data_IF_258205984377
#
_entry.id   IF_258205984377
#
_cell.length_a   1.000
_cell.length_b   1.000
_cell.length_c   1.000
_cell.angle_alpha   90.00
_cell.angle_beta   90.00
_cell.angle_gamma   90.00
#
_symmetry.space_group_name_H-M   'P 1'
#
loop_
_entity.id
_entity.type
_entity.pdbx_description
1 polymer ?
#
# COMPACT_ATOMS: atom_id res chain seq x y z
N UNK A 1 30.74 -60.48 -24.08
CA UNK A 1 32.25 -59.63 -24.34
C UNK A 1 31.46 -58.28 -24.41
N UNK A 2 31.31 -56.83 -24.05
CA UNK A 2 31.00 -55.94 -24.43
C UNK A 2 32.03 -54.66 -25.10
N UNK A 3 31.78 -54.38 -25.55
CA UNK A 3 32.81 -53.33 -26.57
C UNK A 3 32.64 -51.66 -25.93
N UNK A 4 33.75 -51.55 -25.54
CA UNK A 4 34.05 -50.37 -24.76
C UNK A 4 33.98 -49.29 -26.22
N UNK A 5 33.10 -48.27 -26.01
CA UNK A 5 33.72 -46.98 -26.94
C UNK A 5 33.59 -45.85 -26.35
N UNK A 6 35.27 -45.40 -26.26
CA UNK A 6 36.14 -44.30 -25.61
C UNK A 6 35.64 -43.13 -26.27
N UNK A 7 35.06 -42.06 -25.84
CA UNK A 7 34.97 -41.00 -26.28
C UNK A 7 35.70 -39.96 -25.71
N UNK A 8 36.57 -39.32 -26.74
CA UNK A 8 38.30 -38.24 -26.66
C UNK A 8 37.09 -36.73 -26.45
N UNK A 9 37.73 -36.82 -25.16
CA UNK A 9 37.16 -35.07 -24.87
C UNK A 9 38.24 -34.24 -25.41
N UNK A 10 38.15 -33.40 -26.13
CA UNK A 10 38.26 -32.20 -27.03
C UNK A 10 38.48 -31.17 -26.17
N UNK A 11 39.97 -30.70 -25.37
CA UNK A 11 40.17 -29.41 -24.91
C UNK A 11 40.07 -28.23 -25.98
N UNK A 12 39.28 -27.38 -25.61
CA UNK A 12 39.67 -26.33 -26.59
C UNK A 12 40.09 -25.05 -25.24
N UNK A 13 41.74 -25.04 -25.67
CA UNK A 13 42.31 -23.78 -24.75
C UNK A 13 42.28 -22.83 -25.31
N UNK A 14 41.54 -21.41 -24.84
CA UNK A 14 41.48 -20.24 -24.79
C UNK A 14 42.49 -19.35 -24.45
N UNK A 15 42.86 -18.76 -25.50
CA UNK A 15 44.65 -17.91 -25.13
C UNK A 15 44.34 -16.69 -24.86
N UNK A 16 44.68 -16.34 -23.56
CA UNK A 16 44.12 -14.50 -23.29
C UNK A 16 45.11 -13.62 -23.79
N UNK A 17 44.44 -13.22 -24.38
CA UNK A 17 45.08 -11.75 -24.66
C UNK A 17 45.37 -10.51 -23.83
N UNK A 18 45.99 -10.33 -22.58
CA UNK A 18 46.26 -9.22 -21.72
C UNK A 18 46.84 -8.00 -22.58
N UNK A 19 45.66 -7.03 -22.61
CA UNK A 19 46.02 -5.57 -22.88
C UNK A 19 46.07 -4.77 -21.49
N UNK A 20 47.27 -4.30 -21.06
CA UNK A 20 47.25 -3.37 -19.60
C UNK A 20 47.07 -2.01 -20.03
N UNK A 21 46.17 -1.68 -19.47
CA UNK A 21 45.96 -0.13 -19.59
C UNK A 21 46.44 0.45 -18.28
N UNK A 22 47.63 1.35 -18.81
CA UNK A 22 47.78 1.90 -17.05
C UNK A 22 47.44 2.97 -17.61
N UNK A 23 45.97 3.51 -16.46
CA UNK A 23 45.46 4.95 -16.21
C UNK A 23 46.37 5.37 -14.56
N UNK A 24 46.87 6.47 -14.77
CA UNK A 24 47.29 7.11 -13.59
C UNK A 24 46.33 7.72 -12.95
N UNK A 25 46.90 7.54 -11.62
CA UNK A 25 45.92 8.10 -10.61
C UNK A 25 46.56 9.09 -10.11
N UNK A 26 46.47 10.40 -10.84
CA UNK A 26 46.64 11.82 -10.24
C UNK A 26 45.80 12.08 -9.01
N UNK A 27 46.34 12.40 -8.04
CA UNK A 27 45.46 12.69 -6.77
C UNK A 27 45.41 14.03 -7.36
N UNK A 28 44.30 14.50 -7.33
CA UNK A 28 43.65 15.91 -7.36
C UNK A 28 42.92 16.42 -5.73
N UNK A 29 43.19 16.86 -4.63
CA UNK A 29 42.99 17.94 -3.52
C UNK A 29 42.73 18.36 -4.36
N UNK A 30 41.10 19.10 -4.44
CA UNK A 30 40.77 20.51 -4.14
C UNK A 30 39.30 20.30 -4.15
N UNK A 31 39.13 21.00 -3.03
CA UNK A 31 37.90 21.27 -2.74
C UNK A 31 37.00 22.30 -3.93
N UNK A 32 36.12 21.40 -4.00
CA UNK A 32 35.01 22.18 -5.26
C UNK A 32 33.66 21.01 -5.52
N UNK A 33 32.73 21.52 -4.59
CA UNK A 33 31.46 20.97 -4.59
C UNK A 33 30.86 20.56 -5.94
N UNK A 34 31.40 19.53 -6.57
CA UNK A 34 30.59 18.91 -7.89
C UNK A 34 29.22 19.11 -7.92
N UNK A 35 29.18 19.99 -8.69
CA UNK A 35 27.85 20.83 -9.06
C UNK A 35 26.95 19.21 -10.15
N UNK A 36 26.71 18.82 -9.65
CA UNK A 36 25.92 17.88 -10.01
C UNK A 36 24.58 18.51 -11.51
N UNK A 37 25.23 18.34 -12.72
CA UNK A 37 24.59 18.89 -13.56
C UNK A 37 22.92 18.00 -13.17
N UNK A 38 22.62 19.22 -13.19
CA UNK A 38 21.07 19.47 -12.50
C UNK A 38 20.52 18.44 -13.09
N UNK A 39 19.73 17.17 -13.07
CA UNK A 39 18.21 16.63 -13.13
C UNK A 39 17.36 17.85 -11.99
N UNK A 40 17.22 18.74 -12.15
CA UNK A 40 16.07 19.43 -11.15
C UNK A 40 14.57 18.49 -11.43
N UNK A 41 14.45 17.57 -10.30
CA UNK A 41 13.28 17.27 -10.62
C UNK A 41 12.37 18.07 -10.13
N UNK A 42 11.07 18.24 -11.03
CA UNK A 42 10.20 19.64 -10.84
C UNK A 42 9.13 19.02 -10.20
N UNK A 43 9.06 18.10 -9.38
CA UNK A 43 8.09 17.81 -8.49
C UNK A 43 9.06 17.90 -7.02
N UNK A 44 10.18 18.29 -7.07
CA UNK A 44 11.01 18.46 -5.48
C UNK A 44 10.30 19.12 -4.43
N UNK A 45 9.40 20.73 -4.71
CA UNK A 45 9.05 21.71 -4.50
C UNK A 45 7.84 21.11 -3.89
N UNK A 46 6.96 20.44 -4.53
CA UNK A 46 5.81 19.63 -3.82
C UNK A 46 5.89 18.77 -3.04
N UNK A 47 6.98 17.61 -2.67
CA UNK A 47 7.22 16.56 -1.82
C UNK A 47 7.80 17.38 -0.56
N UNK A 48 6.70 16.49 0.06
CA UNK A 48 6.41 16.89 1.58
C UNK A 48 7.44 16.02 2.58
N UNK A 49 7.91 16.29 3.74
CA UNK A 49 8.51 15.18 4.46
C UNK A 49 7.94 13.81 4.60
N UNK A 50 9.27 12.62 4.95
CA UNK A 50 8.35 11.48 5.16
C UNK A 50 7.85 11.50 6.62
N UNK A 51 6.88 10.36 6.54
CA UNK A 51 6.52 9.73 7.69
C UNK A 51 6.95 9.02 8.43
N UNK A 52 8.33 8.80 7.98
CA UNK A 52 9.29 7.68 8.29
C UNK A 52 9.74 8.36 9.78
N UNK A 53 9.72 7.83 10.90
CA UNK A 53 10.52 8.38 11.91
C UNK A 53 11.79 6.93 12.41
N UNK A 54 12.78 7.32 12.94
CA UNK A 54 13.81 6.24 13.62
C UNK A 54 13.79 6.34 15.18
N UNK A 55 14.17 5.28 15.76
CA UNK A 55 13.84 5.35 16.67
C UNK A 55 14.38 5.81 17.84
N UNK A 56 15.69 6.78 17.25
CA UNK A 56 15.68 7.87 18.41
C UNK A 56 14.73 9.27 18.44
N UNK A 57 13.90 9.30 17.77
CA UNK A 57 12.73 10.47 17.46
C UNK A 57 11.55 9.44 18.32
N UNK A 58 11.44 8.50 18.20
CA UNK A 58 10.58 7.99 19.31
C UNK A 58 10.93 7.77 20.58
N UNK A 59 12.24 7.37 21.10
CA UNK A 59 12.57 7.70 21.99
C UNK A 59 12.73 9.13 23.12
N UNK A 60 12.87 10.13 22.02
CA UNK A 60 13.06 11.32 22.49
C UNK A 60 11.50 11.33 23.00
N UNK A 61 10.60 11.21 22.20
CA UNK A 61 9.38 11.91 22.59
C UNK A 61 8.70 10.53 23.82
N UNK A 62 9.13 9.53 23.99
CA UNK A 62 8.89 8.90 25.17
C UNK A 62 9.49 9.32 26.54
N UNK A 63 10.79 10.08 26.18
CA UNK A 63 11.33 11.01 27.24
C UNK A 63 10.74 11.77 27.64
N UNK A 64 10.20 13.19 26.52
CA UNK A 64 9.49 13.78 26.80
C UNK A 64 8.02 13.72 27.75
N UNK A 65 7.43 12.27 27.78
CA UNK A 65 6.31 11.58 28.61
C UNK A 65 4.68 11.84 27.48
N UNK A 66 5.82 11.83 26.33
CA UNK A 66 4.26 12.11 24.87
C UNK A 66 3.55 10.32 25.19
N UNK A 67 4.23 9.52 25.00
CA UNK A 67 4.11 8.24 24.89
C UNK A 67 3.60 8.03 26.08
N UNK A 68 1.95 7.57 26.29
CA UNK A 68 1.48 6.77 27.07
C UNK A 68 0.75 8.05 27.81
N UNK A 69 0.95 9.38 27.33
CA UNK A 69 0.06 10.54 27.88
C UNK A 69 -1.55 10.70 28.12
N UNK A 70 -2.09 11.30 28.62
CA UNK A 70 -3.62 11.18 29.28
C UNK A 70 -4.14 11.65 27.45
N UNK A 71 -5.59 11.45 27.30
CA UNK A 71 -5.82 11.92 26.25
C UNK A 71 -6.28 13.61 26.24
N UNK A 72 -6.30 14.01 25.49
CA UNK A 72 -6.36 15.43 25.03
C UNK A 72 -5.11 16.21 25.11
N UNK A 73 -4.26 15.17 25.49
CA UNK A 73 -2.58 16.35 25.52
C UNK A 73 -2.02 16.67 24.59
N UNK A 74 -1.73 17.68 24.59
CA UNK A 74 -1.27 18.16 23.08
C UNK A 74 0.63 17.62 22.94
N UNK A 75 0.29 16.79 21.65
CA UNK A 75 1.37 16.51 21.28
C UNK A 75 1.48 14.99 21.55
N UNK A 76 0.28 14.35 22.26
CA UNK A 76 0.28 12.99 22.70
C UNK A 76 0.86 11.56 21.49
N UNK A 77 1.51 10.90 22.07
CA UNK A 77 1.71 9.49 20.80
C UNK A 77 0.97 8.34 21.36
N UNK A 78 0.88 7.80 20.34
CA UNK A 78 -0.13 6.19 20.78
C UNK A 78 0.80 5.36 19.35
N UNK A 79 1.77 4.66 19.74
CA UNK A 79 2.68 3.48 19.73
C UNK A 79 1.41 2.19 19.24
N UNK A 80 1.21 1.84 18.11
CA UNK A 80 0.28 0.72 17.28
C UNK A 80 1.25 -0.72 16.95
N UNK A 81 1.52 -1.59 17.80
CA UNK A 81 1.72 -2.68 17.02
C UNK A 81 0.69 -3.27 16.42
N UNK A 82 1.40 -3.77 15.03
CA UNK A 82 0.44 -4.22 13.95
C UNK A 82 1.24 -5.80 13.53
N UNK A 83 0.03 -6.52 14.48
CA UNK A 83 0.37 -8.01 14.41
C UNK A 83 -0.63 -9.02 14.78
N UNK A 84 -0.62 -10.36 14.79
CA UNK A 84 -1.26 -10.90 15.48
C UNK A 84 -1.41 -11.08 17.13
N UNK A 85 -2.41 -11.02 17.43
CA UNK A 85 -2.57 -11.15 19.24
C UNK A 85 -1.20 -12.01 19.48
N UNK A 86 -1.17 -13.25 19.12
CA UNK A 86 -0.12 -14.10 19.27
C UNK A 86 1.57 -13.60 19.36
N UNK A 87 2.04 -12.84 18.25
CA UNK A 87 2.75 -12.40 18.24
C UNK A 87 3.45 -10.97 19.36
N UNK A 88 2.50 -10.06 19.35
CA UNK A 88 2.14 -8.96 20.04
C UNK A 88 2.01 -9.87 21.82
N UNK A 89 1.72 -11.37 21.94
CA UNK A 89 1.82 -10.92 23.49
C UNK A 89 2.71 -12.33 24.14
N UNK A 90 3.95 -12.21 22.53
CA UNK A 90 5.07 -13.09 22.78
C UNK A 90 6.05 -12.92 24.29
N UNK A 91 6.13 -13.63 25.21
CA UNK A 91 7.00 -13.26 25.91
C UNK A 91 8.54 -13.19 25.12
N UNK A 92 8.60 -13.69 23.98
CA UNK A 92 10.34 -13.86 23.74
C UNK A 92 10.57 -12.33 22.66
N UNK A 93 9.36 -12.33 22.15
CA UNK A 93 9.55 -11.47 21.13
C UNK A 93 9.41 -9.84 22.13
N UNK A 94 8.35 -10.17 22.81
CA UNK A 94 8.02 -8.33 23.58
C UNK A 94 7.80 -7.23 22.57
N UNK A 95 7.22 -6.11 23.00
CA UNK A 95 7.05 -5.32 22.43
C UNK A 95 7.67 -3.55 22.93
N UNK A 96 7.40 -2.63 22.52
CA UNK A 96 7.69 -1.18 22.44
C UNK A 96 6.59 -1.08 24.01
N UNK A 97 6.92 -0.40 25.20
CA UNK A 97 5.95 0.02 26.52
C UNK A 97 5.38 0.85 25.87
N UNK A 98 4.12 0.61 26.24
CA UNK A 98 3.01 1.53 25.92
C UNK A 98 2.22 0.94 24.94
N UNK A 99 2.74 0.49 23.85
CA UNK A 99 2.51 -0.01 22.40
C UNK A 99 0.76 -0.44 22.84
N UNK A 100 0.13 -0.91 21.86
CA UNK A 100 -1.31 -1.56 21.78
C UNK A 100 -1.36 -1.97 20.28
N UNK A 101 -1.53 -3.42 20.74
CA UNK A 101 -1.87 -4.59 19.81
C UNK A 101 -2.61 -3.97 18.57
N UNK A 102 -2.81 -4.08 16.93
CA UNK A 102 -3.51 -3.66 16.16
C UNK A 102 -3.39 -5.10 15.65
N UNK A 103 -4.27 -5.99 15.71
CA UNK A 103 -4.32 -7.31 15.20
C UNK A 103 -5.50 -7.67 13.62
N UNK A 104 -4.29 -7.39 12.78
CA UNK A 104 -4.72 -7.28 11.19
C UNK A 104 -5.79 -7.96 10.72
N UNK A 105 -5.70 -9.31 10.86
CA UNK A 105 -6.99 -10.16 10.49
C UNK A 105 -8.44 -9.95 10.73
N UNK A 106 -7.96 -9.36 11.94
CA UNK A 106 -9.71 -9.26 12.68
C UNK A 106 -9.96 -7.82 12.86
N UNK A 107 -9.14 -7.22 12.37
CA UNK A 107 -9.45 -5.50 13.53
C UNK A 107 -8.80 -4.35 11.89
N UNK A 108 -8.00 -4.98 10.88
CA UNK A 108 -7.84 -3.74 10.18
C UNK A 108 -8.24 -4.03 8.81
N UNK A 109 -8.92 -5.31 8.76
CA UNK A 109 -9.92 -5.55 6.90
C UNK A 109 -11.37 -6.21 7.42
N UNK A 110 -12.09 -6.15 6.20
CA UNK A 110 -13.21 -6.81 5.99
C UNK A 110 -13.79 -6.88 5.06
N UNK A 111 -14.81 -7.68 4.82
CA UNK A 111 -15.48 -7.84 3.52
C UNK A 111 -16.27 -7.08 3.54
N UNK A 112 -16.40 -6.16 2.09
CA UNK A 112 -16.73 -4.82 1.46
C UNK A 112 -18.12 -5.76 0.32
N UNK A 113 -18.82 -4.91 -0.06
CA UNK A 113 -19.79 -4.90 -1.34
C UNK A 113 -19.16 -3.89 -2.16
N UNK A 114 -19.09 -4.29 -3.79
CA UNK A 114 -18.34 -2.88 -4.52
C UNK A 114 -18.73 -4.13 -6.14
N UNK A 115 -19.19 -3.52 -7.03
CA UNK A 115 -19.21 -4.04 -8.17
C UNK A 115 -20.36 -5.38 -8.21
N UNK A 116 -19.85 -6.41 -8.59
CA UNK A 116 -20.34 -7.60 -8.90
C UNK A 116 -20.11 -8.53 -7.78
N UNK A 117 -19.81 -8.14 -6.90
CA UNK A 117 -19.99 -8.76 -5.49
C UNK A 117 -19.12 -8.27 -4.24
N UNK A 118 -19.21 -9.12 -2.91
CA UNK A 118 -17.99 -9.31 -2.05
C UNK A 118 -16.62 -9.07 -2.57
N UNK A 119 -16.16 -8.45 -2.02
CA UNK A 119 -14.30 -8.71 -1.87
C UNK A 119 -13.82 -8.65 -0.67
N UNK A 120 -12.91 -9.19 -0.17
CA UNK A 120 -12.19 -9.60 1.17
C UNK A 120 -10.94 -8.90 0.74
N UNK A 121 -10.90 -8.83 2.46
CA UNK A 121 -9.33 -7.79 3.01
C UNK A 121 -9.79 -6.24 2.61
N UNK A 122 -10.77 -5.86 2.22
CA UNK A 122 -11.03 -4.27 2.04
C UNK A 122 -10.49 -3.61 3.19
N UNK A 123 -10.34 -2.93 3.10
CA UNK A 123 -10.13 -1.38 4.01
C UNK A 123 -11.73 -1.50 4.97
N UNK A 124 -11.56 -0.91 6.51
CA UNK A 124 -12.46 -1.13 7.15
C UNK A 124 -13.86 0.54 6.66
N UNK A 125 -14.74 -0.05 6.91
CA UNK A 125 -15.91 1.06 6.68
C UNK A 125 -15.70 2.22 8.03
N UNK A 126 -16.13 3.28 7.59
CA UNK A 126 -16.45 4.23 8.61
C UNK A 126 -17.04 4.33 10.36
N UNK A 127 -17.91 3.42 10.40
CA UNK A 127 -18.47 2.73 11.89
C UNK A 127 -17.38 1.88 12.25
N UNK A 128 -16.71 1.02 11.38
CA UNK A 128 -15.39 0.38 11.85
C UNK A 128 -14.08 0.82 12.32
N UNK A 129 -13.91 2.08 11.78
CA UNK A 129 -12.78 2.91 11.62
C UNK A 129 -13.27 3.68 13.07
N UNK A 130 -13.92 4.23 13.25
CA UNK A 130 -14.64 4.84 14.47
C UNK A 130 -14.88 3.97 15.62
N UNK A 131 -15.18 2.72 15.55
CA UNK A 131 -14.68 1.74 16.50
C UNK A 131 -13.06 1.47 16.82
N UNK A 132 -12.52 1.71 15.90
CA UNK A 132 -10.91 1.41 15.93
C UNK A 132 -9.97 2.14 16.51
N UNK A 133 -10.54 3.54 16.40
CA UNK A 133 -9.66 5.22 16.46
C UNK A 133 -10.44 5.21 18.30
N UNK A 134 -11.66 4.76 18.04
CA UNK A 134 -11.96 4.96 19.80
C UNK A 134 -11.28 4.24 20.90
N UNK A 135 -11.51 2.86 20.33
CA UNK A 135 -11.19 1.48 21.20
C UNK A 135 -9.37 2.07 21.67
N UNK A 136 -8.49 2.50 20.46
CA UNK A 136 -7.03 2.68 20.59
C UNK A 136 -7.01 3.77 21.61
N UNK A 137 -8.30 4.97 22.20
CA UNK A 137 -7.57 5.75 22.39
C UNK A 137 -7.38 7.18 21.51
N UNK A 138 -7.39 6.68 20.25
CA UNK A 138 -7.15 7.86 19.11
C UNK A 138 -7.42 9.09 19.32
N UNK A 139 -7.08 10.16 19.52
CA UNK A 139 -7.58 11.93 19.46
C UNK A 139 -7.44 12.87 18.41
N UNK A 140 -8.11 14.03 18.41
CA UNK A 140 -7.72 14.74 17.92
C UNK A 140 -6.02 15.57 17.59
N UNK A 141 -5.84 15.41 19.09
CA UNK A 141 -3.83 15.84 19.43
C UNK A 141 -3.20 14.47 19.16
N UNK A 142 -3.76 13.48 18.75
CA UNK A 142 -2.16 12.33 18.81
C UNK A 142 -2.03 12.29 17.57
N UNK A 143 -0.90 11.87 17.41
CA UNK A 143 0.45 11.06 16.47
C UNK A 143 0.43 9.70 16.87
N UNK A 144 -0.14 8.86 15.58
CA UNK A 144 -0.04 7.53 15.81
C UNK A 144 1.29 7.05 15.39
N UNK A 145 1.98 6.15 16.09
CA UNK A 145 2.93 5.59 15.54
C UNK A 145 3.15 3.91 15.34
N UNK A 146 2.93 3.42 14.00
CA UNK A 146 2.48 1.89 13.41
C UNK A 146 4.10 1.55 13.70
N UNK A 147 4.30 0.41 14.71
CA UNK A 147 5.26 -0.58 14.47
C UNK A 147 4.89 -2.02 14.04
N UNK A 148 5.88 -2.95 14.15
CA UNK A 148 5.57 -4.20 14.23
C UNK A 148 6.70 -5.03 15.00
N UNK A 149 6.55 -5.94 15.36
CA UNK A 149 7.56 -7.09 16.21
C UNK A 149 8.56 -7.14 15.43
N UNK A 150 9.48 -7.44 16.86
CA UNK A 150 10.75 -7.69 16.42
C UNK A 150 10.71 -9.15 15.84
N UNK A 151 12.30 -9.07 14.55
CA UNK A 151 12.04 -10.42 13.81
C UNK A 151 11.08 -10.88 12.95
N UNK A 152 9.98 -9.91 12.57
CA UNK A 152 9.23 -10.03 11.78
C UNK A 152 9.54 -10.62 10.29
N UNK A 153 8.54 -11.14 9.51
CA UNK A 153 8.58 -11.53 8.31
C UNK A 153 8.08 -10.20 7.27
N UNK A 154 7.95 -10.12 6.03
CA UNK A 154 7.81 -9.27 5.20
C UNK A 154 6.25 -9.44 5.30
N UNK A 155 5.01 -10.18 6.05
CA UNK A 155 3.67 -10.22 6.18
C UNK A 155 3.71 -8.77 7.03
N UNK A 156 4.17 -8.36 8.06
CA UNK A 156 3.83 -7.86 9.13
C UNK A 156 4.47 -6.79 8.68
N UNK A 157 5.59 -6.98 7.55
CA UNK A 157 5.93 -5.35 6.97
C UNK A 157 4.51 -5.16 6.48
N UNK A 158 4.06 -5.57 5.17
CA UNK A 158 2.42 -5.18 4.79
C UNK A 158 1.54 -4.81 5.58
N UNK A 159 1.44 -6.09 6.76
CA UNK A 159 0.13 -5.29 7.21
C UNK A 159 0.57 -4.09 8.07
N UNK A 160 1.70 -3.63 8.34
CA UNK A 160 1.94 -2.14 8.71
C UNK A 160 1.36 -1.27 7.94
N UNK A 161 1.50 -1.68 6.50
CA UNK A 161 1.26 -0.63 5.67
C UNK A 161 0.46 -0.31 4.63
N UNK A 162 -0.30 -1.82 5.08
CA UNK A 162 -2.29 -1.41 5.04
C UNK A 162 -2.65 -0.38 6.35
N UNK A 163 -2.31 -0.87 7.50
CA UNK A 163 -2.27 -0.17 8.65
C UNK A 163 -2.44 1.62 8.21
N UNK A 164 -0.58 1.86 7.38
CA UNK A 164 -0.68 3.27 7.07
C UNK A 164 -1.66 3.87 6.28
N UNK A 165 -1.64 3.00 5.12
CA UNK A 165 -2.95 3.58 3.90
C UNK A 165 -4.58 3.94 4.68
N UNK A 166 -4.70 2.62 5.77
CA UNK A 166 -5.87 2.74 6.50
C UNK A 166 -6.32 4.29 6.79
N UNK A 167 -5.25 4.60 7.57
CA UNK A 167 -5.39 6.07 8.63
C UNK A 167 -4.78 7.06 7.58
N UNK A 168 -4.47 6.68 6.54
CA UNK A 168 -4.41 8.14 5.63
C UNK A 168 -5.27 8.20 4.50
N UNK A 169 -6.15 7.17 4.17
CA UNK A 169 -7.96 7.31 3.49
C UNK A 169 -8.49 8.04 4.49
N UNK A 170 -8.72 7.40 5.84
CA UNK A 170 -9.40 8.13 6.78
C UNK A 170 -9.38 9.54 7.71
N UNK A 171 -8.42 9.96 6.28
CA UNK A 171 -8.11 11.45 6.61
C UNK A 171 -6.97 11.96 7.75
N UNK A 172 -6.26 10.77 8.01
CA UNK A 172 -5.06 11.63 9.14
C UNK A 172 -4.04 11.71 8.23
N UNK A 173 -3.66 12.95 8.57
CA UNK A 173 -2.63 13.99 7.79
C UNK A 173 -1.63 12.88 8.26
N UNK A 174 -0.12 13.27 6.95
CA UNK A 174 1.13 12.35 7.29
C UNK A 174 1.92 12.78 8.10
N UNK A 175 1.83 13.84 8.90
CA UNK A 175 2.24 14.14 10.17
C UNK A 175 1.74 13.97 11.24
N UNK A 176 0.66 13.37 11.06
CA UNK A 176 0.05 12.35 12.62
C UNK A 176 -0.05 10.60 12.11
N UNK A 177 0.67 10.29 11.35
CA UNK A 177 0.76 8.57 10.90
C UNK A 177 1.93 8.48 10.20
N UNK A 178 3.06 8.05 11.62
CA UNK A 178 4.40 7.54 11.46
C UNK A 178 4.32 5.93 11.31
N UNK A 179 5.23 5.74 10.76
CA UNK A 179 5.97 4.49 10.65
C UNK A 179 7.13 4.64 11.37
N UNK A 180 7.77 3.80 12.29
CA UNK A 180 8.95 3.29 12.90
C UNK A 180 9.43 2.76 12.44
N UNK A 181 10.55 3.03 11.56
CA UNK A 181 11.62 2.00 10.58
C UNK A 181 12.59 1.29 11.54
N UNK A 182 12.54 -0.04 10.47
CA UNK A 182 12.68 -1.08 11.51
C UNK A 182 11.91 -1.30 12.43
N UNK A 183 10.71 -1.23 13.26
CA UNK A 183 9.74 -1.93 13.87
C UNK A 183 10.48 -1.77 15.32
N UNK A 184 10.06 -2.90 15.83
CA UNK A 184 10.53 -3.45 17.44
C UNK A 184 12.38 -3.18 17.66
N UNK A 185 12.70 -3.96 16.76
CA UNK A 185 13.85 -4.58 16.28
C UNK A 185 15.01 -3.32 16.18
N UNK A 186 14.43 -1.66 15.85
CA UNK A 186 14.69 -0.34 15.79
C UNK A 186 14.82 -0.12 16.71
N UNK A 187 14.07 -0.12 17.81
CA UNK A 187 13.68 0.23 19.47
C UNK A 187 14.71 -0.51 20.08
N UNK A 188 14.84 -1.98 20.06
CA UNK A 188 15.70 -3.09 20.81
C UNK A 188 17.36 -2.38 20.70
N UNK A 189 17.73 -2.50 19.55
CA UNK A 189 19.10 -2.03 19.09
C UNK A 189 19.63 -0.42 19.86
N UNK A 190 18.59 0.07 20.11
CA UNK A 190 19.20 1.26 21.10
C UNK A 190 19.30 1.05 22.62
N UNK A 191 19.13 0.21 22.86
CA UNK A 191 19.15 -0.37 24.69
C UNK A 191 18.14 -0.17 25.09
N UNK A 192 17.08 -0.01 24.66
CA UNK A 192 15.90 0.62 25.80
C UNK A 192 14.78 -1.02 26.03
N UNK A 193 14.19 -0.52 26.69
CA UNK A 193 13.37 -1.71 27.49
C UNK A 193 12.41 -2.15 26.69
N UNK A 194 12.56 -3.50 26.50
CA UNK A 194 11.06 -4.25 25.49
C UNK A 194 10.21 -4.88 26.84
N UNK A 195 8.97 -5.00 27.03
CA UNK A 195 7.89 -5.21 27.87
C UNK A 195 7.12 -6.09 27.30
N UNK A 196 6.65 -7.38 28.31
CA UNK A 196 5.31 -8.05 27.87
C UNK A 196 4.15 -7.72 28.13
N UNK A 197 3.96 -6.94 28.72
CA UNK A 197 3.10 -6.02 30.07
C UNK A 197 1.76 -5.43 28.48
N UNK A 198 0.67 -6.13 28.88
CA UNK A 198 -0.37 -5.66 28.21
C UNK A 198 -1.05 -4.43 28.88
N UNK A 199 -1.39 -3.57 28.33
CA UNK A 199 -1.64 -2.17 28.33
C UNK A 199 -3.74 -2.02 27.46
N UNK A 200 -4.37 -1.73 28.36
CA UNK A 200 -5.55 -1.36 27.93
C UNK A 200 -6.01 -0.03 27.65
N UNK A 201 -6.25 0.52 26.24
CA UNK A 201 -6.11 1.91 26.10
C UNK A 201 -7.21 2.19 26.71
N UNK A 202 -7.23 3.71 27.57
CA UNK A 202 -8.59 4.39 27.74
C UNK A 202 -9.44 4.60 26.53
N UNK A 203 -10.49 4.24 25.56
CA UNK A 203 -11.13 4.79 24.77
C UNK A 203 -11.90 6.18 24.60
N UNK A 204 -11.68 6.94 23.48
CA UNK A 204 -11.42 8.25 23.23
C UNK A 204 -13.35 7.99 22.48
N UNK A 205 -13.65 9.58 22.28
CA UNK A 205 -14.93 9.76 21.78
C UNK A 205 -14.47 10.23 20.56
N UNK A 206 -13.44 9.95 19.80
CA UNK A 206 -13.08 10.76 18.48
C UNK A 206 -13.76 9.69 17.25
N UNK A 207 -13.85 10.98 16.22
CA UNK A 207 -15.06 9.77 15.37
C UNK A 207 -14.33 10.46 13.43
N UNK A 208 -13.76 9.94 12.67
CA UNK A 208 -13.63 10.18 11.78
C UNK A 208 -13.90 11.41 10.85
N UNK A 209 -15.58 10.84 10.97
CA UNK A 209 -16.55 11.66 10.55
C UNK A 209 -16.97 12.53 10.87
N UNK A 210 -16.45 13.15 12.46
CA UNK A 210 -16.45 14.63 12.79
C UNK A 210 -15.25 15.28 12.16
N UNK A 211 -14.19 15.07 11.73
CA UNK A 211 -13.15 15.39 10.76
C UNK A 211 -13.71 16.29 9.29
N UNK A 212 -14.49 15.29 8.87
CA UNK A 212 -14.87 15.67 7.09
C UNK A 212 -13.48 15.40 6.35
N UNK A 213 -12.72 14.68 6.86
CA UNK A 213 -11.19 14.53 5.63
C UNK A 213 -10.73 13.46 5.37
N UNK A 214 -11.88 12.30 4.74
CA UNK A 214 -12.00 11.51 3.75
C UNK A 214 -11.05 11.92 2.33
N UNK A 215 -9.72 11.10 2.26
CA UNK A 215 -9.14 11.08 1.45
C UNK A 215 -9.46 10.09 0.12
N UNK A 216 -10.47 9.94 -0.43
CA UNK A 216 -10.83 9.21 -1.72
C UNK A 216 -9.51 9.13 -2.39
N UNK A 217 -8.82 10.26 -3.03
CA UNK A 217 -8.10 10.01 -3.62
C UNK A 217 -6.56 9.18 -3.62
N UNK A 218 -7.03 8.22 -2.42
CA UNK A 218 -6.06 7.41 -2.11
C UNK A 218 -6.45 5.26 -2.49
N UNK A 219 -7.28 5.54 -2.67
CA UNK A 219 -8.16 4.64 -3.54
C UNK A 219 -8.51 4.43 -4.75
N UNK A 220 -8.70 3.07 -5.39
CA UNK A 220 -9.40 3.02 -6.45
C UNK A 220 -10.54 1.94 -6.53
N UNK A 221 -11.64 2.40 -7.12
CA UNK A 221 -12.58 1.99 -6.99
C UNK A 221 -12.69 1.04 -8.10
N UNK A 222 -13.85 -0.20 -8.03
CA UNK A 222 -13.77 -1.35 -9.26
C UNK A 222 -14.04 -0.19 -10.71
N UNK A 223 -15.05 0.13 -10.69
CA UNK A 223 -15.20 1.75 -11.55
C UNK A 223 -14.58 2.31 -12.28
N UNK A 224 -13.20 3.08 -10.77
CA UNK A 224 -11.88 3.73 -11.45
C UNK A 224 -11.19 2.55 -12.20
N UNK A 225 -10.57 1.66 -11.68
CA UNK A 225 -9.74 0.87 -12.40
C UNK A 225 -10.63 0.45 -14.02
N UNK A 226 -11.79 0.46 -13.95
CA UNK A 226 -12.35 0.14 -15.72
C UNK A 226 -11.86 1.49 -16.02
N UNK A 227 -12.38 2.42 -15.93
CA UNK A 227 -12.00 3.89 -16.91
C UNK A 227 -10.72 4.12 -17.09
N UNK A 228 -9.93 3.26 -16.29
CA UNK A 228 -8.23 3.37 -15.91
C UNK A 228 -7.89 2.68 -17.20
N UNK A 229 -8.27 1.79 -17.21
CA UNK A 229 -7.62 0.71 -18.13
C UNK A 229 -8.39 0.95 -19.50
N UNK A 230 -10.02 1.16 -19.63
CA UNK A 230 -10.16 1.56 -21.12
C UNK A 230 -9.40 2.80 -21.30
N UNK A 231 -9.22 4.22 -20.79
CA UNK A 231 -8.53 5.09 -21.20
C UNK A 231 -7.08 4.89 -21.62
N UNK A 232 -6.27 3.97 -20.89
CA UNK A 232 -4.79 3.38 -21.55
C UNK A 232 -4.79 2.65 -22.55
N UNK A 233 -5.80 2.11 -22.76
CA UNK A 233 -6.41 1.37 -23.86
C UNK A 233 -6.61 2.76 -25.08
N UNK A 234 -7.31 3.39 -25.06
CA UNK A 234 -7.95 4.12 -26.27
C UNK A 234 -6.05 5.05 -26.51
N UNK A 235 -5.81 5.42 -25.49
CA UNK A 235 -5.08 6.23 -25.71
C UNK A 235 -4.10 6.00 -24.33
N UNK A 236 -2.55 5.60 -25.01
CA UNK A 236 -1.70 5.02 -24.06
C UNK A 236 -0.97 6.66 -23.51
N UNK A 237 -1.23 7.91 -23.60
CA UNK A 237 -0.39 8.93 -23.27
C UNK A 237 -0.84 9.43 -22.01
N UNK A 238 -2.02 8.78 -21.27
CA UNK A 238 -1.98 8.49 -19.80
C UNK A 238 -1.07 8.10 -19.31
N UNK A 239 -0.23 7.16 -19.17
CA UNK A 239 1.15 6.42 -19.30
C UNK A 239 2.11 7.21 -19.45
N UNK A 240 2.22 8.26 -19.53
CA UNK A 240 3.10 9.56 -19.78
C UNK A 240 3.17 9.88 -18.47
N UNK A 241 2.09 10.28 -18.06
CA UNK A 241 1.69 10.71 -16.15
C UNK A 241 1.54 9.49 -14.85
N UNK A 242 0.97 8.58 -15.77
CA UNK A 242 0.82 7.35 -14.68
C UNK A 242 1.49 6.09 -14.91
N UNK A 243 1.96 5.38 -14.33
CA UNK A 243 1.97 4.00 -13.59
C UNK A 243 1.04 3.13 -13.17
N UNK A 244 0.87 1.86 -13.51
CA UNK A 244 0.08 1.25 -12.65
C UNK A 244 0.99 0.06 -12.21
N UNK A 245 1.09 -0.59 -10.83
CA UNK A 245 2.02 -1.82 -10.59
C UNK A 245 1.29 -2.90 -9.86
N UNK A 246 1.30 -3.95 -11.06
CA UNK A 246 1.12 -5.16 -10.21
C UNK A 246 1.98 -5.94 -9.33
N UNK A 247 2.05 -6.28 -8.46
CA UNK A 247 2.88 -6.89 -7.45
C UNK A 247 2.99 -8.53 -7.17
N UNK A 248 1.76 -9.05 -7.77
CA UNK A 248 1.76 -10.19 -7.93
C UNK A 248 2.92 -11.14 -8.29
N UNK A 249 3.69 -10.60 -9.22
CA UNK A 249 4.90 -11.03 -9.27
C UNK A 249 5.40 -11.47 -11.42
N UNK A 250 6.55 -11.48 -11.77
CA UNK A 250 7.12 -11.67 -12.81
C UNK A 250 6.05 -12.42 -13.82
N UNK A 251 5.82 -13.56 -13.35
CA UNK A 251 5.10 -14.60 -14.15
C UNK A 251 3.36 -14.62 -13.98
N UNK A 252 3.15 -14.07 -13.48
CA UNK A 252 1.32 -13.99 -13.01
C UNK A 252 1.17 -13.66 -14.34
N UNK A 253 -0.39 -14.74 -14.13
CA UNK A 253 -1.39 -14.28 -15.44
C UNK A 253 -2.68 -15.07 -14.97
N UNK A 254 -3.59 -14.04 -15.44
CA UNK A 254 -3.99 -13.15 -16.37
C UNK A 254 -3.47 -11.98 -15.10
N UNK A 255 -2.65 -10.67 -16.02
CA UNK A 255 -2.46 -9.79 -15.43
C UNK A 255 -3.44 -8.49 -15.98
N UNK A 256 -3.93 -7.02 -15.16
CA UNK A 256 -4.46 -5.87 -15.88
C UNK A 256 -3.91 -5.16 -17.08
N UNK A 257 -4.05 -5.23 -18.28
CA UNK A 257 -3.56 -4.70 -19.12
C UNK A 257 -3.09 -3.45 -18.85
N UNK A 258 -1.85 -2.90 -19.63
CA UNK A 258 -1.04 -1.75 -19.34
C UNK A 258 -0.65 -1.47 -17.75
N UNK A 259 -0.60 -2.68 -16.97
CA UNK A 259 -0.25 -2.91 -15.59
C UNK A 259 1.59 -3.43 -16.04
N UNK A 260 2.33 -2.94 -14.88
CA UNK A 260 3.81 -3.17 -14.66
C UNK A 260 3.98 -4.43 -14.02
N UNK A 261 4.34 -5.77 -14.39
CA UNK A 261 4.34 -6.90 -13.17
C UNK A 261 5.78 -6.38 -12.39
N UNK A 262 5.84 -6.75 -11.35
CA UNK A 262 6.76 -6.67 -10.47
C UNK A 262 6.76 -7.93 -9.58
N UNK A 263 7.50 -7.91 -8.39
CA UNK A 263 7.67 -8.19 -7.09
C UNK A 263 7.33 -7.31 -6.27
N UNK A 264 6.92 -7.83 -5.07
CA UNK A 264 6.69 -6.88 -3.72
C UNK A 264 7.50 -5.67 -3.47
N UNK A 265 7.10 -4.84 -3.33
CA UNK A 265 8.04 -3.48 -3.25
C UNK A 265 9.17 -3.48 -2.02
N UNK A 266 9.17 -4.91 -1.39
CA UNK A 266 10.23 -5.73 -1.12
C UNK A 266 11.52 -5.83 -1.45
N UNK A 267 11.29 -5.49 -2.96
CA UNK A 267 12.66 -5.69 -4.02
C UNK A 267 13.44 -3.76 -3.52
N UNK A 268 12.60 -3.31 -3.29
CA UNK A 268 13.51 -1.73 -2.76
C UNK A 268 13.67 -1.38 -1.04
N UNK A 269 12.90 -2.54 -0.25
CA UNK A 269 13.13 -2.36 0.93
C UNK A 269 14.79 -3.26 1.51
N UNK A 270 16.02 -3.69 0.94
CA UNK A 270 16.90 -4.46 0.76
C UNK A 270 17.03 -4.38 2.08
N UNK A 271 17.48 -3.23 3.26
CA UNK A 271 17.92 -3.01 4.24
C UNK A 271 17.65 -3.44 5.34
N UNK A 272 18.33 -4.09 6.23
CA UNK A 272 17.85 -4.51 7.95
C UNK A 272 18.36 -3.83 8.92
N UNK A 273 17.92 -3.52 10.15
CA UNK A 273 18.04 -3.12 11.26
C UNK A 273 19.66 -3.88 11.40
N UNK A 274 20.52 -2.86 11.54
CA UNK A 274 22.28 -3.24 11.55
C UNK A 274 22.74 -3.81 11.09
N UNK A 275 22.01 -4.29 9.41
CA UNK A 275 22.84 -5.34 8.65
C UNK A 275 22.47 -6.74 9.01
N UNK A 276 21.55 -6.86 10.08
CA UNK A 276 21.56 -8.02 10.56
C UNK A 276 20.22 -8.77 9.62
N UNK A 277 20.26 -10.45 8.91
CA UNK A 277 19.58 -11.00 8.00
C UNK A 277 18.12 -11.23 8.91
N UNK A 278 17.80 -11.26 10.17
CA UNK A 278 17.12 -11.98 11.57
C UNK A 278 16.01 -10.78 11.33
N UNK A 279 16.54 -9.54 11.43
CA UNK A 279 16.25 -8.01 12.16
C UNK A 279 14.74 -7.58 10.80
N UNK A 280 14.00 -6.54 11.18
CA UNK A 280 13.23 -6.22 10.18
C UNK A 280 13.95 -4.89 9.38
N UNK A 281 13.37 -5.03 7.98
CA UNK A 281 13.83 -4.16 7.23
C UNK A 281 13.52 -3.02 7.27
N UNK A 282 14.21 -2.50 6.55
CA UNK A 282 14.50 -0.90 6.29
C UNK A 282 13.82 -0.23 5.39
N UNK A 283 13.14 0.97 5.60
CA UNK A 283 12.51 1.86 4.54
C UNK A 283 13.87 2.80 3.98
N UNK A 284 13.81 2.65 2.56
CA UNK A 284 15.06 3.73 2.30
C UNK A 284 14.87 5.15 2.60
N UNK A 285 16.20 5.65 2.85
CA UNK A 285 15.63 7.13 2.55
C UNK A 285 15.16 7.59 0.69
N UNK A 286 14.73 9.09 0.37
CA UNK A 286 14.46 9.35 -1.00
C UNK A 286 15.18 9.11 -1.79
N UNK A 287 16.79 9.61 -1.43
CA UNK A 287 17.53 9.14 -2.82
C UNK A 287 17.68 8.11 -2.90
N UNK A 288 18.06 6.83 -1.99
CA UNK A 288 18.31 5.43 -2.05
C UNK A 288 17.09 5.04 -2.73
N UNK A 289 16.24 5.69 -2.42
CA UNK A 289 14.43 4.68 -3.31
C UNK A 289 14.74 5.08 -4.62
N UNK A 290 14.62 6.13 -5.19
CA UNK A 290 14.98 6.80 -6.58
C UNK A 290 16.31 6.27 -7.39
N UNK A 291 17.24 5.61 -6.12
CA UNK A 291 18.09 5.29 -7.08
C UNK A 291 18.28 3.72 -7.41
N UNK A 292 17.06 2.64 -6.16
CA UNK A 292 16.79 1.25 -6.20
C UNK A 292 15.60 1.28 -7.10
N UNK A 293 14.77 2.39 -7.81
CA UNK A 293 13.69 2.22 -8.81
C UNK A 293 14.12 2.26 -10.20
N UNK A 294 15.29 3.45 -9.90
CA UNK A 294 15.79 3.67 -11.47
C UNK A 294 17.13 2.08 -11.89
N UNK A 295 17.12 1.16 -10.67
CA UNK A 295 18.28 -0.37 -11.16
C UNK A 295 17.34 -1.39 -11.23
N UNK A 296 16.18 -1.56 -10.66
CA UNK A 296 15.26 -2.39 -10.45
C UNK A 296 13.79 -2.32 -11.15
N UNK A 297 14.23 -3.42 -11.96
CA UNK A 297 13.55 -3.18 -12.94
C UNK A 297 12.24 -4.15 -13.07
N UNK A 298 10.84 -3.83 -14.06
CA UNK A 298 9.53 -4.24 -13.33
C UNK A 298 9.29 -4.65 -14.75
N UNK A 299 8.27 -5.26 -15.33
CA UNK A 299 8.24 -5.90 -16.81
C UNK A 299 7.03 -4.95 -17.16
N UNK A 300 6.87 -4.56 -18.07
CA UNK A 300 5.98 -4.07 -19.70
C UNK A 300 5.66 -4.73 -20.34
N UNK A 301 5.21 -6.24 -20.37
CA UNK A 301 4.37 -7.32 -21.36
C UNK A 301 6.09 -8.33 -20.94
N UNK A 302 7.40 -8.28 -21.93
CA UNK A 302 7.84 -8.84 -22.15
C UNK A 302 9.37 -7.82 -21.92
N UNK A 303 8.93 -7.20 -21.61
CA UNK A 303 10.01 -5.69 -21.72
C UNK A 303 10.40 -5.01 -20.47
N UNK A 304 11.55 -4.87 -19.76
CA UNK A 304 12.23 -4.58 -18.75
C UNK A 304 12.19 -2.99 -18.82
N UNK A 305 11.02 -2.50 -17.85
CA UNK A 305 10.89 -1.15 -17.21
C UNK A 305 11.83 -0.56 -16.34
N UNK A 306 11.85 0.64 -15.86
CA UNK A 306 11.62 1.10 -14.66
C UNK A 306 10.92 1.70 -13.75
N UNK A 307 10.19 1.77 -12.80
CA UNK A 307 9.50 2.71 -12.22
C UNK A 307 10.23 3.92 -12.04
N UNK A 308 9.13 4.78 -12.46
CA UNK A 308 9.41 6.35 -12.12
C UNK A 308 9.16 7.40 -10.62
N UNK A 309 9.44 7.97 -10.17
CA UNK A 309 9.09 8.41 -9.47
C UNK A 309 8.33 9.71 -9.42
N UNK A 310 8.58 9.81 -10.74
CA UNK A 310 8.15 11.27 -11.19
C UNK A 310 6.85 10.89 -12.14
N UNK A 311 6.02 9.51 -12.18
CA UNK A 311 4.94 9.14 -12.54
C UNK A 311 4.09 9.01 -10.87
N UNK A 312 2.48 9.27 -11.72
CA UNK A 312 1.70 9.15 -10.79
C UNK A 312 1.88 7.29 -10.22
N UNK A 313 1.66 6.90 -9.54
CA UNK A 313 1.29 5.07 -9.20
C UNK A 313 0.44 4.73 -8.66
N UNK A 314 -0.68 4.09 -9.53
CA UNK A 314 -1.50 2.83 -8.93
C UNK A 314 -0.85 1.72 -8.80
N UNK A 315 -1.21 0.80 -7.16
CA UNK A 315 -0.81 -0.18 -7.21
C UNK A 315 -2.18 -1.16 -6.42
N UNK A 316 -1.30 -2.37 -6.93
CA UNK A 316 -2.48 -3.39 -6.54
C UNK A 316 -1.41 -4.69 -6.48
N UNK A 317 -2.47 -5.72 -5.98
CA UNK A 317 -1.77 -7.39 -6.01
C UNK A 317 -3.18 -8.28 -6.10
N UNK A 318 -3.16 -9.15 -5.13
CA UNK A 318 -4.32 -10.52 -5.05
C UNK A 318 -5.70 -9.33 -4.23
N UNK A 319 -5.15 -8.85 -3.01
CA UNK A 319 -5.90 -8.28 -2.11
C UNK A 319 -5.20 -7.04 -1.47
N UNK A 320 -4.89 -6.13 -1.77
CA UNK A 320 -3.93 -4.67 -1.59
C UNK A 320 -2.89 -5.11 -0.55
N UNK A 321 -2.60 -6.82 -0.34
CA UNK A 321 -1.69 -6.55 1.33
C UNK A 321 -0.36 -6.41 0.85
N UNK A 322 0.16 -7.09 -0.34
CA UNK A 322 1.80 -7.12 -0.73
C UNK A 322 1.90 -6.21 -1.46
N UNK A 323 0.84 -5.14 -2.19
CA UNK A 323 0.45 -3.63 -2.89
C UNK A 323 0.98 -2.68 -1.85
N UNK A 324 0.70 -2.46 -0.22
CA UNK A 324 0.65 -1.36 0.27
C UNK A 324 2.21 -0.82 0.47
N UNK A 325 3.00 -1.86 0.86
CA UNK A 325 4.61 -1.07 0.69
C UNK A 325 4.75 -0.22 -0.34
N UNK A 326 4.15 -0.34 -1.54
CA UNK A 326 4.47 0.44 -2.84
C UNK A 326 3.84 1.55 -2.59
N UNK A 327 2.39 1.71 -1.89
CA UNK A 327 1.89 3.06 -1.19
C UNK A 327 2.74 3.82 -0.25
N UNK A 328 3.47 3.22 0.60
CA UNK A 328 4.04 3.69 1.85
C UNK A 328 5.76 4.37 0.87
N UNK A 329 6.36 3.61 -0.36
CA UNK A 329 7.40 3.98 -0.67
C UNK A 329 7.05 5.43 -1.30
N UNK A 330 5.71 5.68 -1.86
CA UNK A 330 5.61 6.80 -2.29
C UNK A 330 5.06 7.89 -1.73
N UNK A 331 3.82 7.34 -0.79
CA UNK A 331 3.36 8.48 0.40
C UNK A 331 4.39 8.76 1.18
N UNK A 332 4.56 8.38 2.05
CA UNK A 332 5.49 8.37 3.02
C UNK A 332 6.96 8.24 2.81
N UNK A 333 7.64 7.94 1.98
CA UNK A 333 9.14 8.36 1.76
C UNK A 333 9.11 9.29 0.73
N UNK A 334 8.85 8.88 -0.36
CA UNK A 334 8.73 10.06 -1.82
C UNK A 334 8.14 11.09 -1.06
N UNK A 335 7.12 11.15 -0.41
CA UNK A 335 6.46 11.97 -0.10
C UNK A 335 5.55 12.95 -1.39
N UNK A 336 5.29 12.15 -1.88
CA UNK A 336 4.35 12.55 -3.35
C UNK A 336 3.02 13.10 -2.58
N UNK A 337 2.67 14.70 -3.36
CA UNK A 337 1.18 14.77 -3.26
C UNK A 337 0.08 13.84 -3.34
N UNK A 338 -0.88 14.12 -2.49
CA UNK A 338 -1.89 13.44 -1.78
C UNK A 338 -2.77 13.20 -3.90
N UNK A 339 -3.16 12.11 -3.53
CA UNK A 339 -3.47 11.36 -5.29
C UNK A 339 -2.55 11.03 -6.19
N UNK A 340 -1.15 11.24 -6.05
CA UNK A 340 -0.28 10.71 -6.71
C UNK A 340 0.13 9.11 -6.53
N UNK A 341 0.16 9.00 -5.34
CA UNK A 341 0.04 7.19 -5.40
C UNK A 341 -1.95 6.82 -5.08
N UNK A 342 -2.23 5.77 -5.20
CA UNK A 342 -3.53 5.19 -5.41
C UNK A 342 -3.60 3.40 -5.08
N UNK A 343 -4.33 2.86 -4.21
CA UNK A 343 -3.98 1.29 -3.99
C UNK A 343 -5.52 1.22 -4.67
N UNK A 344 -5.64 0.35 -5.58
CA UNK A 344 -6.79 -0.81 -5.56
C UNK A 344 -6.63 -2.11 -4.43
N UNK A 345 -7.88 -1.25 -3.71
CA UNK A 345 -7.97 -2.52 -2.44
C UNK A 345 -8.36 -4.21 -2.91
N UNK A 346 -9.56 -4.05 -3.71
CA UNK A 346 -10.33 -5.17 -3.85
C UNK A 346 -9.26 -5.63 -4.97
N UNK A 347 -8.00 -5.39 -5.50
CA UNK A 347 -7.06 -6.01 -6.37
C UNK A 347 -7.72 -7.09 -7.03
N UNK A 348 -6.88 -8.05 -7.70
CA UNK A 348 -7.30 -8.80 -8.35
C UNK A 348 -8.18 -10.22 -7.93
N UNK A 349 -8.78 -10.03 -6.87
CA UNK A 349 -9.49 -10.99 -6.55
C UNK A 349 -10.94 -10.21 -6.84
N UNK A 350 -11.18 -8.67 -6.74
CA UNK A 350 -12.67 -8.44 -7.68
C UNK A 350 -12.16 -8.43 -8.84
N UNK A 351 -11.21 -7.66 -9.51
CA UNK A 351 -10.76 -7.36 -10.93
C UNK A 351 -11.49 -8.87 -12.12
N UNK A 352 -11.11 -10.15 -11.45
CA UNK A 352 -11.25 -11.18 -11.79
C UNK A 352 -12.21 -11.74 -12.12
N UNK A 353 -13.35 -11.11 -11.34
CA UNK A 353 -14.92 -11.68 -11.66
C UNK A 353 -15.26 -10.60 -12.69
N UNK A 354 -14.33 -9.56 -13.79
CA UNK A 354 -15.17 -8.94 -14.46
C UNK A 354 -14.61 -9.72 -15.86
N UNK A 355 -13.84 -10.79 -15.84
CA UNK A 355 -14.36 -11.95 -17.04
C UNK A 355 -16.40 -12.45 -17.43
N UNK A 356 -16.14 -12.17 -18.97
CA UNK A 356 -17.81 -12.02 -19.48
C UNK A 356 -17.70 -13.59 -18.99
N UNK A 357 -17.76 -14.43 -18.51
CA UNK A 357 -18.56 -15.73 -18.06
C UNK A 357 -19.11 -15.55 -16.54
N UNK A 358 -18.04 -15.24 -15.61
CA UNK A 358 -18.77 -14.43 -14.55
C UNK A 358 -19.86 -13.13 -14.64
N UNK A 359 -19.30 -12.72 -15.24
CA UNK A 359 -20.10 -10.98 -15.35
C UNK A 359 -21.92 -12.36 -15.89
N UNK A 360 -22.01 -12.79 -16.17
CA UNK A 360 -23.16 -13.09 -17.08
C UNK A 360 -23.71 -14.05 -16.05
N UNK A 361 -22.46 -14.85 -15.20
CA UNK A 361 -23.30 -16.00 -14.18
C UNK A 361 -23.72 -14.69 -12.78
N UNK A 362 -23.43 -13.79 -12.88
CA UNK A 362 -23.82 -12.84 -11.51
C UNK A 362 -25.40 -12.56 -12.17
N UNK A 363 -25.82 -12.92 -13.46
CA UNK A 363 -27.21 -11.82 -13.77
C UNK A 363 -27.11 -11.22 -15.12
N UNK A 364 -25.61 -10.22 -14.92
CA UNK A 364 -25.46 -9.00 -15.84
C UNK A 364 -26.01 -9.42 -17.09
N UNK A 365 -26.40 -9.00 -18.32
CA UNK A 365 -26.84 -9.68 -19.64
C UNK A 365 -26.62 -8.22 -20.64
N UNK A 366 -26.37 -8.32 -21.73
CA UNK A 366 -26.66 -7.44 -22.78
C UNK A 366 -25.43 -6.50 -22.60
N UNK A 367 -25.84 -5.28 -22.97
CA UNK A 367 -24.50 -3.90 -22.66
C UNK A 367 -23.82 -3.96 -21.94
N UNK A 368 -24.27 -4.12 -20.56
CA UNK A 368 -23.65 -3.97 -19.23
C UNK A 368 -22.41 -5.26 -18.97
N UNK A 369 -22.70 -6.41 -19.54
CA UNK A 369 -21.81 -8.04 -19.66
C UNK A 369 -20.59 -7.43 -20.62
N UNK A 370 -21.11 -6.76 -21.82
CA UNK A 370 -20.42 -6.54 -22.99
C UNK A 370 -19.23 -5.02 -22.47
N UNK A 371 -20.17 -4.35 -21.53
CA UNK A 371 -19.25 -3.19 -21.07
C UNK A 371 -18.23 -3.26 -20.25
N UNK A 372 -18.38 -4.32 -19.29
CA UNK A 372 -17.73 -4.73 -17.72
C UNK A 372 -16.51 -6.20 -18.27
N UNK A 373 -16.55 -6.65 -19.25
CA UNK A 373 -16.39 -7.65 -19.50
C UNK A 373 -15.02 -7.83 -19.95
N UNK A 374 -13.84 -8.61 -19.31
CA UNK A 374 -12.12 -8.21 -19.79
C UNK A 374 -12.43 -9.92 -19.86
N UNK A 375 -11.35 -9.86 -21.19
CA UNK A 375 -10.62 -11.53 -21.49
C UNK A 375 -9.53 -12.05 -20.88
N UNK A 376 -10.08 -12.74 -19.56
CA UNK A 376 -8.87 -13.24 -18.92
C UNK A 376 -8.25 -14.77 -19.74
N UNK A 377 -8.80 -15.06 -20.81
CA UNK A 377 -8.39 -16.34 -21.18
C UNK A 377 -6.80 -15.92 -22.14
N UNK A 378 -6.68 -14.66 -22.24
CA UNK A 378 -5.27 -14.17 -22.93
C UNK A 378 -4.53 -13.87 -22.03
N UNK A 379 -3.46 -14.05 -21.79
CA UNK A 379 -2.05 -13.78 -20.91
C UNK A 379 -1.59 -12.04 -21.41
N UNK A 380 -2.22 -11.28 -19.87
CA UNK A 380 -1.42 -9.78 -20.32
C UNK A 380 -2.73 -9.03 -20.90
N UNK A 381 -3.90 -9.72 -21.31
CA UNK A 381 -4.94 -8.69 -22.14
C UNK A 381 -5.83 -8.74 -21.46
N UNK A 382 -5.65 -8.68 -19.67
CA UNK A 382 -7.06 -8.28 -18.71
C UNK A 382 -7.68 -6.60 -18.97
N UNK A 383 -8.21 -6.63 -20.33
CA UNK A 383 -8.77 -5.53 -20.15
C UNK A 383 -9.85 -5.76 -20.74
N UNK A 384 -11.29 -4.60 -20.57
CA UNK A 384 -12.65 -4.36 -20.59
C UNK A 384 -12.31 -5.00 -22.41
N UNK A 385 -13.25 -5.85 -22.69
CA UNK A 385 -13.74 -6.28 -23.90
C UNK A 385 -14.54 -4.88 -25.30
N UNK A 386 -15.32 -4.08 -24.72
CA UNK A 386 -16.32 -3.33 -24.97
C UNK A 386 -15.28 -1.93 -24.51
N UNK A 387 -13.94 -1.47 -25.22
CA UNK A 387 -13.49 -0.37 -25.65
C UNK A 387 -14.56 0.24 -26.07
N UNK A 388 -15.17 1.31 -25.44
CA UNK A 388 -15.56 2.43 -26.45
C UNK A 388 -17.03 2.58 -25.89
N UNK A 389 -17.62 1.48 -25.13
CA UNK A 389 -19.31 1.43 -24.56
C UNK A 389 -19.68 1.64 -23.24
N UNK A 390 -18.60 2.58 -22.70
CA UNK A 390 -19.15 2.78 -21.33
C UNK A 390 -20.49 3.30 -21.54
N UNK A 391 -21.48 3.22 -20.44
CA UNK A 391 -23.27 3.56 -20.63
C UNK A 391 -23.30 5.03 -20.73
N UNK A 392 -23.77 5.81 -21.56
CA UNK A 392 -24.06 7.09 -21.66
C UNK A 392 -23.84 8.15 -20.15
N UNK A 393 -23.23 8.76 -20.47
CA UNK A 393 -22.67 9.30 -18.65
C UNK A 393 -21.33 9.21 -18.44
N UNK A 394 -20.66 8.25 -18.95
CA UNK A 394 -19.57 8.06 -18.73
C UNK A 394 -18.36 8.58 -19.62
N UNK A 395 -17.92 9.26 -18.73
CA UNK A 395 -16.69 9.84 -20.04
C UNK A 395 -15.62 9.15 -20.63
N UNK A 396 -16.15 8.64 -21.31
CA UNK A 396 -15.10 7.85 -22.80
C UNK A 396 -14.03 8.97 -23.07
N UNK A 397 -14.76 9.95 -22.72
CA UNK A 397 -14.20 11.67 -23.16
C UNK A 397 -13.10 12.09 -22.01
N UNK A 398 -13.43 11.55 -20.82
CA UNK A 398 -13.29 12.11 -19.74
C UNK A 398 -11.83 11.35 -19.28
N UNK A 399 -10.27 12.05 -18.97
CA UNK A 399 -9.12 11.20 -18.44
C UNK A 399 -10.07 10.65 -17.01
N UNK A 400 -9.53 9.57 -16.85
CA UNK A 400 -9.43 9.11 -15.30
C UNK A 400 -8.78 9.97 -14.21
N UNK A 401 -9.77 10.66 -13.71
CA UNK A 401 -9.81 11.73 -12.45
C UNK A 401 -9.89 10.79 -11.29
N UNK A 402 -9.01 10.41 -10.46
CA UNK A 402 -9.22 10.27 -9.10
C UNK A 402 -9.92 10.93 -8.42
N UNK A 403 -10.89 10.28 -7.06
CA UNK A 403 -12.49 11.07 -6.41
C UNK A 403 -12.85 11.29 -7.22
N UNK A 404 -13.28 11.66 -8.63
CA UNK A 404 -14.36 12.17 -8.85
C UNK A 404 -14.59 11.39 -10.27
N UNK A 405 -14.64 10.36 -10.27
CA UNK A 405 -14.89 9.27 -11.07
C UNK A 405 -16.87 9.33 -11.03
N UNK A 406 -17.54 9.76 -12.39
CA UNK A 406 -18.55 9.62 -12.26
C UNK A 406 -19.33 8.60 -12.92
N UNK A 407 -19.35 7.69 -13.01
CA UNK A 407 -19.79 6.66 -13.58
C UNK A 407 -21.80 5.81 -13.69
N UNK A 408 -22.24 6.60 -14.41
CA UNK A 408 -24.02 6.39 -14.27
C UNK A 408 -24.14 5.42 -15.26
N UNK A 409 -25.13 4.79 -15.14
CA UNK A 409 -25.82 4.84 -13.69
C UNK A 409 -25.62 3.58 -12.87
N UNK A 410 -24.92 2.84 -13.03
CA UNK A 410 -24.04 2.03 -12.44
C UNK A 410 -22.88 2.31 -11.36
N UNK A 411 -23.42 3.66 -11.34
CA UNK A 411 -21.95 4.14 -10.57
C UNK A 411 -22.01 3.61 -8.67
N UNK A 412 -23.15 3.80 -8.81
CA UNK A 412 -23.55 3.00 -6.79
C UNK A 412 -22.69 2.02 -6.58
N UNK A 413 -22.98 0.96 -7.77
CA UNK A 413 -22.57 -0.54 -7.73
C UNK A 413 -21.01 -0.47 -7.56
N UNK A 414 -20.39 0.34 -8.42
CA UNK A 414 -18.62 -0.05 -8.71
C UNK A 414 -17.79 1.31 -7.93
N UNK A 415 -18.52 1.75 -7.27
CA UNK A 415 -18.02 2.69 -6.35
C UNK A 415 -18.74 2.63 -4.91
N UNK A 416 -19.57 1.37 -4.35
CA UNK A 416 -20.41 1.15 -3.26
C UNK A 416 -19.57 1.65 -2.18
N UNK A 417 -18.17 1.53 -1.92
CA UNK A 417 -17.33 1.59 -0.91
C UNK A 417 -17.02 2.95 -0.77
N UNK A 418 -16.66 3.82 -1.61
CA UNK A 418 -16.66 5.16 -1.25
C UNK A 418 -17.86 6.08 -1.09
N UNK A 419 -18.71 5.34 -2.24
CA UNK A 419 -20.03 6.39 -1.51
C UNK A 419 -20.61 6.03 -0.28
N UNK A 420 -20.71 4.80 0.00
CA UNK A 420 -20.63 4.35 1.48
C UNK A 420 -19.71 5.09 3.01
N UNK A 421 -18.17 5.45 2.24
CA UNK A 421 -17.51 6.10 3.73
C UNK A 421 -17.87 7.89 3.09
N UNK A 422 -18.19 8.35 1.77
CA UNK A 422 -18.48 9.48 2.31
C UNK A 422 -19.72 9.54 2.64
N UNK A 423 -20.84 9.12 2.67
CA UNK A 423 -22.16 8.92 3.45
C UNK A 423 -21.80 8.74 5.07
N UNK A 424 -20.94 8.31 5.42
CA UNK A 424 -20.45 7.98 6.89
C UNK A 424 -19.29 9.42 7.35
N UNK A 425 -18.97 10.25 6.10
CA UNK A 425 -18.07 11.66 6.76
C UNK A 425 -19.35 12.21 6.72
N UNK A 426 -20.46 12.56 6.21
CA UNK A 426 -21.20 13.45 5.79
C UNK A 426 -22.64 13.42 7.25
N UNK A 427 -22.58 12.13 7.80
CA UNK A 427 -22.93 12.42 8.88
C UNK A 427 -22.65 13.55 10.29
N UNK A 428 -23.86 14.69 10.61
CA UNK A 428 -23.44 15.67 11.59
C UNK A 428 -23.59 14.80 13.05
N UNK A 429 -22.42 15.10 13.91
CA UNK A 429 -22.13 14.53 14.79
C UNK A 429 -23.11 13.94 15.89
N UNK A 430 -24.33 12.74 15.80
CA UNK A 430 -24.75 12.31 16.34
C UNK A 430 -24.44 11.24 17.01
N UNK A 431 -24.50 11.19 18.83
CA UNK A 431 -23.83 10.77 19.14
C UNK A 431 -24.47 9.72 19.22
N UNK A 432 -23.54 8.09 18.34
CA UNK A 432 -23.71 6.96 18.39
C UNK A 432 -24.08 6.47 19.55
N UNK A 433 -25.44 6.09 20.10
CA UNK A 433 -25.45 5.30 21.83
C UNK A 433 -25.07 3.83 21.04
N UNK A 434 -24.54 3.27 21.59
CA UNK A 434 -24.32 1.57 21.68
C UNK A 434 -25.71 1.29 21.57
N UNK A 435 -25.88 0.89 20.27
CA UNK A 435 -27.32 -0.52 20.73
C UNK A 435 -27.17 -1.75 20.95
N UNK A 436 -27.73 -1.72 22.07
CA UNK A 436 -28.17 -2.73 22.85
C UNK A 436 -28.64 -3.47 21.96
N UNK A 437 -27.87 -4.67 21.82
CA UNK A 437 -27.90 -6.09 20.80
C UNK A 437 -29.50 -6.88 22.28
N UNK A 438 -30.95 -6.42 22.00
CA UNK A 438 -31.73 -7.06 22.14
C UNK A 438 -32.41 -8.28 21.76
N UNK A 439 -31.92 -9.51 21.70
CA UNK A 439 -32.52 -10.77 21.29
C UNK A 439 -33.56 -10.94 21.83
N UNK A 440 -34.68 -11.15 21.27
CA UNK A 440 -36.22 -11.05 21.41
C UNK A 440 -36.60 -12.10 20.32
N UNK A 441 -36.25 -13.48 20.73
CA UNK A 441 -37.19 -14.48 20.25
C UNK A 441 -38.40 -14.60 20.94
N UNK A 442 -40.07 -14.71 20.61
CA UNK A 442 -40.79 -15.22 20.83
C UNK A 442 -41.57 -16.00 19.75
N UNK A 443 -41.67 -17.02 19.55
CA UNK A 443 -42.53 -17.91 18.57
C UNK A 443 -44.07 -17.98 19.03
N UNK A 444 -44.79 -18.43 18.13
CA UNK A 444 -46.24 -18.67 18.37
C UNK A 444 -47.07 -18.36 16.95
N UNK A 445 -47.96 -19.76 17.13
CA UNK A 445 -48.79 -20.19 15.96
C UNK A 445 -48.71 -19.90 14.41
#
# INVERSE_FOLDING_TARGET
MPRTHLISRRTVSFASIGALAAVALGAWSCGGSAGTTGYTDPFATTRTPSAIIDAATLAQWTDEGRVGAPLGTAGRVVVISVSSQAAFTSTTRKHIPDAFNLDYPSQLTMTREEGLGPSIQMMLSGPRMDALVQRLGIDAATTIVLTIPRASTDLETYQQSVAYWTFRYWGFARDRVKILNGGDDAWDVTGRPLTDALLVPTPSSYSVSGNKLLKDVFRVSVGEMLAFVDSANRDRSILNTWQMLDVRGFATTPYIANAYRGTSAMQFLTDRVNGEATRNRLYPDQATLVSRMASSPVLDGATQVFLSPNKKMLVMCFTSTSASPSFVLFDAVLGVPEGDVMMYDASASQWNNYSLARIQAAGASGAQAATWAFDAATPGTSAPRAIGTFPAGVPGENPFVPGNFVYAPAQDEVNQVESADKAHMSQTGGKSTPGGGGGGSTGGC
#
